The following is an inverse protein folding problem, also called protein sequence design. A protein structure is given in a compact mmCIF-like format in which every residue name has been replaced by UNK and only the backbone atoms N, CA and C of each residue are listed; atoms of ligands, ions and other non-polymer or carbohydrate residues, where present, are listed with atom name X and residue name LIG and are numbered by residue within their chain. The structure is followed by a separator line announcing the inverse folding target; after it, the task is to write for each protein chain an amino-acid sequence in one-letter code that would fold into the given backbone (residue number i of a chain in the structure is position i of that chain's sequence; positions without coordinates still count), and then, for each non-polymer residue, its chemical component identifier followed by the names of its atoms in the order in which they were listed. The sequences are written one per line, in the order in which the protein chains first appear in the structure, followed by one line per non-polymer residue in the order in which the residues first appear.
data_IF_968378982519
#
_entry.id   IF_968378982519
#
_cell.length_a   1.000
_cell.length_b   1.000
_cell.length_c   1.000
_cell.angle_alpha   90.00
_cell.angle_beta   90.00
_cell.angle_gamma   90.00
#
_symmetry.space_group_name_H-M   'P 1'
#
loop_
_entity.id
_entity.type
_entity.pdbx_description
1 polymer ?
#
# COMPACT_ATOMS: atom_id res chain seq x y z
N UNK A 1 -3.72 -26.68 7.30
CA UNK A 1 -3.85 -28.25 6.92
C UNK A 1 -3.36 -28.70 8.28
N UNK A 2 -4.82 -29.23 8.61
CA UNK A 2 -4.78 -29.51 9.82
C UNK A 2 -5.48 -31.55 9.77
N UNK A 3 -4.07 -32.99 9.61
CA UNK A 3 -4.69 -34.12 9.43
C UNK A 3 -5.61 -34.32 10.78
N UNK A 4 -6.82 -34.48 10.42
CA UNK A 4 -7.31 -35.40 11.46
C UNK A 4 -7.31 -37.02 10.64
N UNK A 5 -6.57 -37.66 11.48
CA UNK A 5 -6.57 -39.10 11.74
C UNK A 5 -7.76 -39.92 12.31
N UNK A 6 -8.77 -40.22 11.41
CA UNK A 6 -10.01 -41.10 11.92
C UNK A 6 -9.55 -42.74 12.39
N UNK A 7 -9.29 -42.06 13.51
CA UNK A 7 -8.95 -44.06 14.15
C UNK A 7 -9.86 -44.69 14.16
N UNK A 8 -10.32 -45.58 13.28
CA UNK A 8 -11.39 -47.17 13.02
C UNK A 8 -10.27 -47.89 14.25
N UNK A 9 -11.32 -48.01 15.36
CA UNK A 9 -11.51 -49.49 16.61
C UNK A 9 -11.61 -50.35 15.12
N UNK A 10 -10.49 -51.70 15.63
CA UNK A 10 -11.19 -52.89 15.29
C UNK A 10 -11.49 -53.39 16.74
N UNK A 11 -12.31 -54.76 16.25
CA UNK A 11 -12.37 -55.69 17.69
C UNK A 11 -13.74 -55.63 18.22
N UNK A 12 -15.06 -55.50 17.54
CA UNK A 12 -15.99 -55.87 17.18
C UNK A 12 -16.07 -57.50 17.53
N UNK A 13 -15.23 -58.36 18.48
CA UNK A 13 -15.13 -59.73 18.91
C UNK A 13 -17.00 -60.66 18.61
N UNK A 14 -16.86 -61.35 17.59
CA UNK A 14 -18.11 -61.66 17.57
C UNK A 14 -18.10 -63.00 18.44
N UNK A 15 -19.18 -63.12 19.13
CA UNK A 15 -19.53 -64.05 20.38
C UNK A 15 -19.68 -65.50 19.39
N UNK A 16 -18.90 -66.69 19.11
CA UNK A 16 -18.96 -67.78 18.68
C UNK A 16 -19.50 -68.77 19.96
N UNK A 17 -20.76 -68.80 19.36
CA UNK A 17 -21.75 -69.36 20.59
C UNK A 17 -21.72 -71.30 19.91
N UNK A 18 -20.88 -71.70 20.20
CA UNK A 18 -20.57 -73.36 20.26
C UNK A 18 -21.80 -73.96 20.97
N UNK A 19 -22.38 -74.11 20.40
CA UNK A 19 -24.09 -75.07 20.23
C UNK A 19 -23.61 -76.38 20.44
N UNK A 20 -23.07 -77.37 21.02
CA UNK A 20 -22.84 -78.66 21.47
C UNK A 20 -23.71 -78.86 22.04
N UNK A 21 -25.04 -79.90 21.49
CA UNK A 21 -25.69 -80.92 21.94
C UNK A 21 -25.23 -81.86 23.02
N UNK A 22 -25.29 -81.54 24.31
CA UNK A 22 -24.73 -82.57 25.56
C UNK A 22 -25.94 -84.02 25.23
N UNK A 23 -25.86 -84.83 24.72
CA UNK A 23 -26.57 -86.19 25.36
C UNK A 23 -25.46 -86.78 26.06
N UNK A 24 -26.23 -86.29 27.12
CA UNK A 24 -26.53 -87.20 28.23
C UNK A 24 -27.53 -88.27 28.20
N UNK A 25 -26.70 -89.71 27.87
CA UNK A 25 -28.39 -90.69 28.32
C UNK A 25 -27.79 -91.56 29.19
N UNK A 26 -28.03 -91.43 30.43
CA UNK A 26 -28.06 -93.13 30.83
C UNK A 26 -28.96 -93.52 30.47
N UNK A 27 -28.25 -94.95 30.20
CA UNK A 27 -28.57 -96.24 29.93
C UNK A 27 -28.98 -96.81 30.92
N UNK A 28 -29.93 -97.34 32.16
CA UNK A 28 -29.86 -98.12 32.94
C UNK A 28 -30.14 -99.70 32.61
N UNK A 29 -29.18 -100.66 32.50
CA UNK A 29 -29.16 -101.92 32.22
C UNK A 29 -30.23 -102.76 33.41
N UNK A 30 -31.53 -102.60 33.27
CA UNK A 30 -32.40 -103.82 33.61
C UNK A 30 -32.51 -105.06 33.14
N UNK A 31 -32.07 -105.74 33.34
CA UNK A 31 -31.86 -107.00 33.42
C UNK A 31 -33.44 -107.66 33.88
N UNK A 32 -34.47 -108.15 32.71
CA UNK A 32 -35.21 -108.93 33.07
C UNK A 32 -36.21 -109.46 31.70
N UNK A 33 -36.29 -110.63 31.27
CA UNK A 33 -37.29 -111.57 31.17
C UNK A 33 -36.77 -112.66 30.36
N UNK A 34 -36.91 -113.97 30.77
CA UNK A 34 -37.77 -114.79 29.97
C UNK A 34 -37.59 -115.35 28.76
N UNK A 35 -37.05 -116.36 28.07
CA UNK A 35 -36.74 -116.77 26.58
C UNK A 35 -37.74 -117.67 27.15
N UNK A 36 -39.25 -117.82 25.99
CA UNK A 36 -39.60 -118.88 25.39
C UNK A 36 -39.03 -119.88 24.08
N UNK A 37 -39.20 -120.85 24.32
CA UNK A 37 -38.62 -121.88 22.80
C UNK A 37 -39.25 -121.74 22.18
N UNK A 38 -37.77 -121.60 20.89
CA UNK A 38 -38.12 -122.16 19.17
C UNK A 38 -39.34 -121.10 18.59
N UNK A 39 -38.88 -120.40 17.68
CA UNK A 39 -38.85 -120.02 16.17
C UNK A 39 -37.10 -120.10 15.85
N UNK A 40 -36.66 -120.70 14.65
CA UNK A 40 -35.36 -120.51 14.22
C UNK A 40 -34.24 -119.25 14.61
N UNK A 41 -33.82 -119.31 15.58
CA UNK A 41 -32.77 -118.12 16.00
C UNK A 41 -32.40 -117.52 15.04
N UNK A 42 -32.21 -118.09 13.52
CA UNK A 42 -30.97 -117.60 12.57
C UNK A 42 -31.63 -116.87 11.79
N UNK A 43 -33.43 -117.08 11.74
CA UNK A 43 -34.65 -116.55 11.10
C UNK A 43 -34.95 -114.88 11.78
N UNK A 44 -35.14 -114.97 12.56
CA UNK A 44 -34.94 -113.55 13.82
C UNK A 44 -34.31 -112.97 13.71
N UNK A 45 -32.95 -113.43 13.72
CA UNK A 45 -31.68 -112.49 12.98
C UNK A 45 -31.50 -111.92 11.72
N UNK A 46 -32.18 -112.61 10.89
CA UNK A 46 -32.18 -112.33 9.62
C UNK A 46 -33.28 -111.35 9.28
N UNK A 47 -34.23 -111.56 9.60
CA UNK A 47 -35.62 -110.57 9.93
C UNK A 47 -34.73 -109.17 10.52
N UNK A 48 -34.43 -109.16 11.78
CA UNK A 48 -33.58 -107.93 12.82
C UNK A 48 -32.20 -107.42 11.68
N UNK A 49 -32.09 -107.82 10.33
CA UNK A 49 -31.42 -107.58 9.43
C UNK A 49 -31.44 -106.83 8.14
N UNK A 50 -32.73 -107.88 8.15
CA UNK A 50 -33.69 -106.54 6.71
C UNK A 50 -34.13 -105.69 7.54
N UNK A 51 -34.26 -105.44 8.33
CA UNK A 51 -34.82 -103.73 9.52
C UNK A 51 -34.02 -103.51 9.66
N UNK A 52 -33.19 -103.95 9.91
CA UNK A 52 -31.74 -102.89 10.10
C UNK A 52 -31.44 -102.01 8.89
N UNK A 53 -30.84 -103.07 7.91
CA UNK A 53 -30.56 -102.55 6.51
C UNK A 53 -31.58 -102.03 6.16
N UNK A 54 -33.19 -101.73 5.74
CA UNK A 54 -34.45 -101.05 5.54
C UNK A 54 -33.84 -99.57 6.31
N UNK A 55 -33.48 -99.85 7.47
CA UNK A 55 -33.64 -98.27 8.73
C UNK A 55 -32.91 -97.73 7.97
N UNK A 56 -31.67 -98.51 7.72
CA UNK A 56 -30.49 -97.67 7.13
C UNK A 56 -29.99 -97.05 5.79
N UNK A 57 -30.94 -97.76 5.13
CA UNK A 57 -31.47 -96.83 3.59
C UNK A 57 -32.40 -95.41 3.45
N UNK A 58 -33.25 -95.90 4.76
CA UNK A 58 -34.44 -94.36 5.05
C UNK A 58 -33.31 -93.77 5.54
N UNK A 59 -32.43 -93.53 6.28
CA UNK A 59 -31.45 -92.54 7.28
C UNK A 59 -30.68 -91.80 6.08
N UNK A 60 -29.52 -93.04 5.16
CA UNK A 60 -28.92 -92.64 4.28
C UNK A 60 -30.07 -91.90 3.51
N UNK A 61 -31.21 -91.89 2.56
CA UNK A 61 -31.67 -91.00 2.41
C UNK A 61 -32.68 -89.74 2.70
N UNK A 62 -32.59 -90.24 3.75
CA UNK A 62 -33.03 -88.22 4.55
C UNK A 62 -31.65 -87.45 4.94
N UNK A 63 -30.35 -88.30 4.92
CA UNK A 63 -29.34 -87.50 4.97
C UNK A 63 -28.78 -86.69 3.31
N UNK A 64 -28.91 -87.87 2.48
CA UNK A 64 -28.68 -87.36 1.01
C UNK A 64 -29.72 -86.13 0.75
N UNK A 65 -30.73 -85.97 1.20
CA UNK A 65 -31.49 -84.77 1.21
C UNK A 65 -31.17 -83.55 2.05
N UNK A 66 -31.05 -83.85 3.06
CA UNK A 66 -30.45 -82.94 3.99
C UNK A 66 -29.05 -82.07 3.60
N UNK A 67 -28.35 -83.13 2.45
CA UNK A 67 -27.09 -82.35 1.98
C UNK A 67 -27.23 -81.91 0.74
N UNK A 68 -28.22 -82.27 0.56
CA UNK A 68 -28.55 -81.33 -0.89
C UNK A 68 -29.37 -79.97 -0.71
N UNK A 69 -29.80 -79.91 0.14
CA UNK A 69 -30.71 -78.77 0.70
C UNK A 69 -29.58 -77.88 1.42
N UNK A 70 -28.49 -78.29 1.89
CA UNK A 70 -27.42 -77.64 2.06
C UNK A 70 -26.71 -77.25 1.55
N UNK A 71 -26.50 -78.07 0.31
CA UNK A 71 -25.39 -77.90 -0.79
C UNK A 71 -26.11 -76.17 -1.80
N UNK A 72 -27.21 -76.56 -1.80
CA UNK A 72 -28.36 -75.88 -2.33
C UNK A 72 -27.91 -74.56 -1.76
N UNK A 73 -28.70 -74.14 -0.15
CA UNK A 73 -28.24 -73.24 0.19
C UNK A 73 -27.17 -72.18 0.35
N UNK A 74 -26.05 -73.52 0.42
CA UNK A 74 -24.71 -72.88 0.31
C UNK A 74 -24.15 -71.78 -1.07
N UNK A 75 -25.07 -72.36 -2.32
CA UNK A 75 -24.99 -71.91 -3.54
C UNK A 75 -26.00 -70.44 -3.50
N UNK A 76 -26.87 -70.53 -2.87
CA UNK A 76 -27.68 -69.22 -3.15
C UNK A 76 -26.70 -67.52 -2.15
N UNK A 77 -26.44 -68.51 -0.71
CA UNK A 77 -25.53 -67.47 -0.03
C UNK A 77 -24.32 -66.94 -0.40
N UNK A 78 -23.49 -68.07 -1.11
CA UNK A 78 -22.15 -67.42 -1.86
C UNK A 78 -23.12 -66.94 -3.55
N UNK A 79 -23.58 -66.54 -3.80
CA UNK A 79 -24.41 -65.46 -4.38
C UNK A 79 -24.55 -64.00 -4.15
N UNK A 80 -25.74 -64.35 -2.87
CA UNK A 80 -25.86 -63.18 -1.87
C UNK A 80 -24.50 -62.48 -1.27
N UNK A 81 -23.57 -62.95 -1.33
CA UNK A 81 -22.06 -62.49 -0.89
C UNK A 81 -21.46 -61.97 -2.11
N UNK A 82 -21.99 -62.47 -2.89
CA UNK A 82 -20.88 -62.03 -4.03
C UNK A 82 -21.80 -60.85 -4.22
N UNK A 83 -22.69 -60.54 -4.69
CA UNK A 83 -23.84 -60.15 -5.08
C UNK A 83 -23.96 -58.27 -4.19
N UNK A 84 -23.45 -58.30 -2.44
CA UNK A 84 -23.02 -57.80 -1.71
C UNK A 84 -21.89 -57.39 -2.26
N UNK A 85 -20.59 -57.90 -2.38
CA UNK A 85 -19.64 -57.64 -2.61
C UNK A 85 -19.25 -56.32 -4.01
N UNK A 86 -20.18 -57.32 -5.37
CA UNK A 86 -20.20 -56.17 -6.07
C UNK A 86 -20.52 -54.91 -6.15
N UNK A 87 -22.22 -54.56 -4.58
CA UNK A 87 -22.83 -53.70 -4.50
C UNK A 87 -21.38 -52.41 -3.61
N UNK A 88 -20.77 -53.20 -2.87
CA UNK A 88 -19.41 -52.57 -1.80
C UNK A 88 -19.26 -52.03 -2.53
N UNK A 89 -18.30 -52.73 -4.02
CA UNK A 89 -16.72 -52.39 -4.81
C UNK A 89 -17.72 -51.28 -6.21
N UNK A 90 -19.23 -51.04 -5.84
CA UNK A 90 -19.61 -50.00 -6.35
C UNK A 90 -19.86 -48.87 -6.03
N UNK A 91 -20.64 -49.01 -4.44
CA UNK A 91 -20.36 -47.87 -3.44
C UNK A 91 -19.13 -46.82 -3.33
N UNK A 92 -17.93 -48.07 -3.33
CA UNK A 92 -16.55 -47.70 -3.16
C UNK A 92 -16.02 -46.56 -4.17
N UNK A 93 -16.37 -47.23 -5.36
CA UNK A 93 -16.27 -46.47 -6.85
C UNK A 93 -16.79 -44.70 -6.71
N UNK A 94 -17.79 -44.87 -6.30
CA UNK A 94 -19.12 -43.91 -6.14
C UNK A 94 -18.31 -43.22 -5.37
N UNK A 95 -18.09 -43.09 -3.83
CA UNK A 95 -17.42 -42.40 -3.19
C UNK A 95 -16.60 -41.42 -3.44
N UNK A 96 -15.54 -42.60 -3.94
CA UNK A 96 -13.97 -42.34 -4.64
C UNK A 96 -14.13 -40.84 -5.94
N UNK A 97 -15.63 -41.32 -6.87
CA UNK A 97 -15.64 -40.16 -7.63
C UNK A 97 -16.24 -38.78 -7.06
N UNK A 98 -17.14 -39.30 -6.45
CA UNK A 98 -17.87 -37.87 -5.78
C UNK A 98 -16.64 -36.85 -4.64
N UNK A 99 -16.12 -37.42 -4.38
CA UNK A 99 -14.77 -36.97 -3.21
C UNK A 99 -13.71 -36.11 -4.84
N UNK A 100 -13.35 -37.07 -5.50
CA UNK A 100 -12.22 -36.51 -6.29
C UNK A 100 -13.52 -35.18 -7.26
N UNK A 101 -14.70 -35.42 -7.43
CA UNK A 101 -15.48 -34.35 -7.79
C UNK A 101 -15.73 -33.15 -6.53
N UNK A 102 -15.73 -33.20 -5.68
CA UNK A 102 -15.53 -32.24 -4.70
C UNK A 102 -14.15 -31.71 -4.61
N UNK A 103 -12.83 -32.43 -4.10
CA UNK A 103 -12.00 -31.67 -4.48
C UNK A 103 -11.29 -30.59 -5.64
N UNK A 104 -11.68 -31.31 -6.85
CA UNK A 104 -11.93 -30.77 -8.01
C UNK A 104 -12.61 -29.03 -8.11
N UNK A 105 -14.00 -29.19 -7.28
CA UNK A 105 -14.81 -27.88 -7.14
C UNK A 105 -14.17 -27.13 -6.39
N UNK A 106 -13.55 -27.32 -5.24
CA UNK A 106 -12.62 -26.88 -4.03
C UNK A 106 -11.86 -26.33 -4.64
N UNK A 107 -11.18 -26.82 -5.44
CA UNK A 107 -9.71 -26.44 -5.69
C UNK A 107 -9.89 -25.14 -7.15
N UNK A 108 -11.18 -25.36 -7.90
CA UNK A 108 -11.30 -24.39 -8.61
C UNK A 108 -12.07 -23.10 -7.77
N UNK A 109 -12.56 -22.99 -6.94
CA UNK A 109 -13.29 -22.35 -6.41
C UNK A 109 -12.55 -21.15 -5.42
N UNK A 110 -10.86 -22.18 -4.78
CA UNK A 110 -10.00 -21.52 -4.56
C UNK A 110 -8.97 -20.77 -5.62
N UNK A 111 -8.75 -21.54 -6.78
CA UNK A 111 -8.16 -20.40 -7.61
C UNK A 111 -8.79 -19.31 -8.32
N UNK A 112 -10.70 -19.54 -8.72
CA UNK A 112 -11.28 -18.64 -8.88
C UNK A 112 -11.39 -17.39 -8.09
N UNK A 113 -11.40 -17.94 -6.44
CA UNK A 113 -11.37 -16.61 -5.37
C UNK A 113 -10.39 -16.02 -5.20
N UNK A 114 -9.12 -16.41 -5.55
CA UNK A 114 -7.65 -16.29 -5.65
C UNK A 114 -7.12 -14.84 -6.73
N UNK A 115 -7.79 -15.77 -7.72
CA UNK A 115 -7.64 -14.42 -8.70
C UNK A 115 -8.58 -12.99 -9.04
N UNK A 116 -10.21 -13.54 -8.18
CA UNK A 116 -10.62 -12.73 -8.47
C UNK A 116 -10.29 -11.57 -6.85
N UNK A 117 -9.40 -12.14 -5.99
CA UNK A 117 -9.05 -10.81 -5.15
C UNK A 117 -7.76 -10.39 -5.74
N UNK A 118 -6.63 -11.22 -6.93
CA UNK A 118 -5.80 -10.29 -7.23
C UNK A 118 -6.50 -8.79 -8.41
N UNK A 119 -7.63 -9.59 -9.16
CA UNK A 119 -8.33 -8.49 -10.05
C UNK A 119 -8.77 -7.55 -8.89
N UNK A 120 -9.04 -7.57 -8.37
CA UNK A 120 -9.64 -6.45 -7.34
C UNK A 120 -8.63 -5.54 -6.62
N UNK A 121 -7.51 -6.12 -6.17
CA UNK A 121 -6.22 -4.83 -6.57
C UNK A 121 -5.47 -4.51 -7.30
N UNK A 122 -5.67 -4.77 -8.61
CA UNK A 122 -5.13 -4.20 -9.65
C UNK A 122 -6.19 -3.48 -10.20
N UNK A 123 -7.47 -3.32 -10.31
CA UNK A 123 -8.40 -2.51 -10.50
C UNK A 123 -7.94 -0.84 -10.06
N UNK A 124 -8.04 -1.49 -8.11
CA UNK A 124 -8.09 -0.64 -7.05
C UNK A 124 -6.58 0.21 -7.43
N UNK A 125 -5.83 -0.17 -8.10
CA UNK A 125 -4.40 0.29 -8.01
C UNK A 125 -4.45 1.26 -9.31
N UNK A 126 -4.89 0.53 -10.65
CA UNK A 126 -5.27 1.33 -11.83
C UNK A 126 -6.45 2.82 -11.60
N UNK A 127 -7.23 2.37 -10.55
CA UNK A 127 -8.21 3.71 -10.37
C UNK A 127 -7.43 4.93 -9.38
N UNK A 128 -6.71 4.42 -8.95
CA UNK A 128 -5.50 5.36 -8.04
C UNK A 128 -4.38 6.45 -8.83
N UNK A 129 -4.07 5.50 -10.15
CA UNK A 129 -3.11 5.74 -10.79
C UNK A 129 -4.11 7.07 -11.86
N UNK A 130 -5.05 6.03 -11.97
CA UNK A 130 -6.15 7.13 -13.20
C UNK A 130 -6.15 8.53 -12.33
N UNK A 131 -6.70 8.73 -11.40
CA UNK A 131 -7.07 9.34 -10.60
C UNK A 131 -5.29 10.66 -9.95
N UNK A 132 -4.43 9.81 -10.34
CA UNK A 132 -2.86 10.65 -9.85
C UNK A 132 -3.13 11.65 -11.25
N UNK A 133 -2.85 10.84 -12.30
CA UNK A 133 -2.76 11.30 -13.89
C UNK A 133 -4.17 12.39 -13.89
N UNK A 134 -5.05 12.46 -13.59
CA UNK A 134 -5.75 13.22 -13.49
C UNK A 134 -5.85 14.40 -12.86
N UNK A 135 -5.17 14.44 -11.65
CA UNK A 135 -5.42 15.69 -11.13
C UNK A 135 -3.81 16.33 -11.67
N UNK A 136 -2.72 15.79 -11.87
CA UNK A 136 -1.56 16.18 -12.59
C UNK A 136 -2.00 16.95 -13.50
N UNK A 137 -2.86 16.39 -14.38
CA UNK A 137 -3.25 16.86 -15.90
C UNK A 137 -4.18 18.32 -15.69
N UNK A 138 -4.90 18.04 -14.61
CA UNK A 138 -5.55 19.24 -14.39
C UNK A 138 -4.39 20.65 -13.77
N UNK A 139 -4.01 19.99 -13.04
CA UNK A 139 -2.85 20.86 -12.33
C UNK A 139 -2.09 21.72 -13.52
N UNK A 140 -1.54 21.33 -14.32
CA UNK A 140 -0.28 21.43 -15.77
C UNK A 140 -1.22 22.13 -16.84
N UNK A 141 -2.88 21.82 -16.52
CA UNK A 141 -3.76 22.93 -17.66
C UNK A 141 -3.79 24.50 -16.81
N UNK A 142 -3.81 24.33 -15.41
CA UNK A 142 -4.21 25.50 -15.05
C UNK A 142 -2.52 26.01 -14.79
N UNK A 143 -1.62 25.33 -14.69
CA UNK A 143 -0.45 26.14 -14.79
C UNK A 143 -0.11 26.71 -16.38
N UNK A 144 -0.36 26.15 -17.78
CA UNK A 144 -0.20 26.70 -18.65
C UNK A 144 -1.30 27.59 -19.12
N UNK A 145 -2.62 27.90 -18.13
CA UNK A 145 -3.64 29.14 -18.68
C UNK A 145 -3.06 30.02 -17.96
N UNK A 146 -2.21 30.12 -16.81
CA UNK A 146 -1.80 31.06 -16.02
C UNK A 146 -0.77 31.66 -16.39
N UNK A 147 0.38 30.89 -17.59
CA UNK A 147 1.61 30.80 -17.97
C UNK A 147 1.14 31.86 -19.39
N UNK A 148 0.18 31.59 -20.21
CA UNK A 148 -0.07 32.17 -21.32
C UNK A 148 -0.43 33.83 -21.78
N UNK A 149 -0.91 33.80 -20.23
CA UNK A 149 -0.33 35.97 -20.19
C UNK A 149 0.42 36.26 -20.44
N UNK A 150 1.70 35.69 -19.86
CA UNK A 150 3.02 36.08 -19.82
C UNK A 150 3.90 35.79 -21.65
N UNK A 151 3.02 34.55 -21.94
CA UNK A 151 3.46 34.25 -23.74
C UNK A 151 2.93 35.10 -24.50
N UNK A 152 1.54 36.01 -24.15
CA UNK A 152 0.54 36.76 -25.04
C UNK A 152 1.60 38.37 -24.67
N UNK A 153 2.42 38.30 -23.66
CA UNK A 153 2.70 40.03 -23.40
C UNK A 153 3.80 39.51 -24.14
N UNK A 154 5.08 38.80 -23.53
CA UNK A 154 5.91 38.32 -24.47
C UNK A 154 5.55 38.27 -26.28
N UNK A 155 5.17 37.78 -26.49
CA UNK A 155 4.54 37.73 -27.78
C UNK A 155 4.06 39.54 -28.28
N UNK A 156 3.16 40.13 -27.69
CA UNK A 156 3.20 41.57 -27.76
C UNK A 156 4.02 42.77 -27.68
N UNK A 157 5.45 42.22 -26.87
CA UNK A 157 6.91 43.09 -26.90
C UNK A 157 7.92 42.52 -28.10
N UNK A 158 7.71 41.42 -28.26
CA UNK A 158 8.21 40.59 -29.50
C UNK A 158 8.14 41.85 -30.89
N UNK A 159 6.63 41.39 -31.16
CA UNK A 159 5.87 42.15 -32.52
C UNK A 159 6.01 43.88 -32.15
N UNK A 160 6.42 44.36 -31.05
CA UNK A 160 6.51 46.25 -30.89
C UNK A 160 8.12 46.39 -31.12
N UNK A 161 9.08 45.96 -31.31
CA UNK A 161 10.42 45.22 -31.64
C UNK A 161 10.84 46.26 -32.82
N UNK A 162 11.77 47.15 -33.37
CA UNK A 162 12.37 46.98 -34.62
C UNK A 162 12.53 45.97 -35.00
N UNK A 163 12.16 45.81 -36.26
CA UNK A 163 13.05 44.20 -37.11
C UNK A 163 14.55 44.89 -37.43
N UNK A 164 15.51 43.83 -36.71
CA UNK A 164 16.62 43.69 -36.49
C UNK A 164 17.14 44.19 -34.73
N UNK A 165 16.24 44.45 -34.44
CA UNK A 165 16.56 44.54 -32.83
C UNK A 165 17.94 43.93 -32.03
N UNK A 166 16.98 42.46 -32.23
CA UNK A 166 17.80 41.49 -31.79
C UNK A 166 18.29 40.47 -32.76
N UNK A 167 19.98 40.75 -33.38
CA UNK A 167 20.52 40.02 -34.69
C UNK A 167 20.99 38.66 -33.95
N UNK A 168 20.79 38.03 -32.79
CA UNK A 168 21.88 37.38 -32.27
C UNK A 168 21.17 36.10 -31.99
N UNK A 169 19.74 35.75 -31.64
CA UNK A 169 19.38 34.71 -31.33
C UNK A 169 18.25 34.26 -32.47
N UNK A 170 18.01 32.94 -33.08
CA UNK A 170 17.13 32.53 -33.89
C UNK A 170 16.03 32.45 -32.83
N UNK A 171 15.64 32.89 -31.68
CA UNK A 171 14.51 33.32 -31.19
C UNK A 171 14.80 34.57 -30.18
N UNK A 172 14.16 35.73 -30.80
CA UNK A 172 13.78 36.80 -30.04
C UNK A 172 13.29 36.95 -28.66
N UNK A 173 12.58 36.12 -27.79
CA UNK A 173 12.76 35.98 -26.36
C UNK A 173 13.97 35.53 -25.92
N UNK A 174 14.77 34.41 -26.16
CA UNK A 174 15.84 34.17 -25.43
C UNK A 174 16.80 35.33 -25.51
N UNK A 175 16.63 36.21 -26.34
CA UNK A 175 18.03 37.38 -26.62
C UNK A 175 17.12 38.40 -25.89
N UNK A 176 16.02 38.43 -25.30
CA UNK A 176 15.39 39.25 -24.54
C UNK A 176 16.25 38.96 -23.10
N UNK A 177 15.58 37.54 -22.77
CA UNK A 177 15.72 37.33 -21.61
C UNK A 177 17.50 37.44 -21.01
N UNK A 178 18.02 36.85 -22.14
CA UNK A 178 19.18 37.44 -21.95
C UNK A 178 20.09 38.76 -21.33
N UNK A 179 19.71 39.92 -22.08
CA UNK A 179 19.55 40.96 -22.32
C UNK A 179 19.47 41.88 -21.12
N UNK A 180 18.23 41.57 -20.61
CA UNK A 180 17.50 41.94 -19.37
C UNK A 180 18.51 41.22 -18.30
N UNK A 181 18.80 40.17 -18.40
CA UNK A 181 19.62 38.69 -17.08
C UNK A 181 20.80 40.40 -16.79
N UNK A 182 21.43 40.63 -18.43
CA UNK A 182 22.68 41.31 -18.23
C UNK A 182 22.64 42.64 -17.78
N UNK A 183 21.48 43.62 -17.94
CA UNK A 183 20.95 44.77 -17.49
C UNK A 183 20.88 44.58 -16.39
N UNK A 184 20.22 44.14 -15.64
CA UNK A 184 19.30 44.04 -14.31
C UNK A 184 20.75 43.84 -13.74
N UNK A 185 21.38 42.91 -13.88
CA UNK A 185 22.60 42.30 -12.76
C UNK A 185 23.72 43.63 -12.81
N UNK A 186 24.07 44.31 -13.69
CA UNK A 186 24.69 45.36 -14.04
C UNK A 186 23.99 46.78 -12.74
N UNK A 187 22.83 46.86 -13.36
CA UNK A 187 21.94 47.87 -12.32
C UNK A 187 22.03 47.60 -10.93
N UNK A 188 21.91 46.20 -10.77
CA UNK A 188 22.00 46.21 -9.30
C UNK A 188 23.22 45.59 -8.59
N UNK A 189 24.38 45.84 -9.30
CA UNK A 189 25.74 46.29 -8.74
C UNK A 189 25.44 47.46 -9.35
N UNK A 190 25.43 48.75 -9.80
CA UNK A 190 25.93 50.09 -9.57
C UNK A 190 24.82 50.52 -8.60
N UNK A 191 23.68 50.36 -8.02
CA UNK A 191 22.90 50.45 -6.99
C UNK A 191 23.67 50.13 -5.54
N UNK A 192 24.12 48.92 -5.67
CA UNK A 192 24.84 48.33 -4.37
C UNK A 192 26.44 49.45 -4.01
N UNK A 193 26.98 49.82 -5.64
CA UNK A 193 28.04 50.53 -5.72
C UNK A 193 27.73 52.00 -4.95
N UNK A 194 26.59 52.85 -5.54
CA UNK A 194 25.51 53.45 -4.90
C UNK A 194 25.56 54.14 -3.80
N UNK A 195 24.76 53.14 -2.98
CA UNK A 195 24.63 52.55 -1.14
C UNK A 195 25.80 52.56 -0.78
N UNK A 196 26.92 52.27 -1.07
CA UNK A 196 28.41 52.16 -0.46
C UNK A 196 28.94 53.09 0.10
N UNK A 197 28.95 54.17 -1.71
CA UNK A 197 29.27 55.67 -1.83
C UNK A 197 28.59 56.60 -0.85
N UNK A 198 27.32 56.33 -0.61
CA UNK A 198 26.41 56.81 0.48
C UNK A 198 26.82 56.91 1.53
N UNK A 199 26.83 55.68 2.33
CA UNK A 199 27.67 55.17 3.35
C UNK A 199 28.75 55.41 3.49
N UNK A 200 29.52 55.81 2.75
CA UNK A 200 30.97 56.21 2.77
C UNK A 200 31.15 57.90 3.07
N UNK A 201 30.17 58.63 2.03
CA UNK A 201 30.18 60.15 2.74
C UNK A 201 29.17 59.87 3.76
N UNK A 202 28.61 59.61 4.24
CA UNK A 202 27.82 60.08 5.52
C UNK A 202 28.79 59.32 6.69
N UNK A 203 29.28 57.90 6.89
CA UNK A 203 30.99 58.18 7.37
C UNK A 203 31.68 58.96 7.92
N UNK A 204 32.04 59.51 6.88
CA UNK A 204 32.89 60.96 6.28
C UNK A 204 32.33 61.99 6.93
N UNK A 205 31.01 62.60 6.58
CA UNK A 205 30.40 63.62 7.18
C UNK A 205 30.20 63.44 8.64
N UNK A 206 29.86 62.51 9.36
CA UNK A 206 29.77 62.12 11.12
C UNK A 206 31.13 62.35 11.95
N UNK A 207 31.78 61.96 10.79
CA UNK A 207 34.10 61.96 11.65
C UNK A 207 33.83 63.79 11.24
N UNK A 208 33.38 64.38 10.01
CA UNK A 208 33.55 65.50 10.31
C UNK A 208 33.02 66.49 11.39
N UNK A 209 31.90 66.31 11.44
CA UNK A 209 30.82 66.67 12.96
C UNK A 209 31.44 65.98 14.24
N UNK A 210 31.93 65.14 14.37
CA UNK A 210 32.68 65.06 15.74
C UNK A 210 33.74 65.36 16.01
N UNK A 211 34.66 66.09 15.01
CA UNK A 211 35.96 66.81 14.80
C UNK A 211 35.37 68.03 14.93
N UNK A 212 34.49 68.61 14.78
CA UNK A 212 34.01 70.20 14.62
C UNK A 212 33.37 69.92 15.98
N UNK A 213 32.65 69.05 16.71
CA UNK A 213 32.35 68.67 17.87
C UNK A 213 33.48 69.18 19.34
N UNK A 214 34.82 68.63 18.70
CA UNK A 214 35.71 68.24 19.54
C UNK A 214 36.31 69.65 19.90
N UNK A 215 36.62 70.17 18.33
CA UNK A 215 37.29 71.62 18.60
C UNK A 215 36.27 72.31 19.24
N UNK A 216 34.83 72.44 18.84
CA UNK A 216 34.08 73.08 20.10
C UNK A 216 34.55 73.10 21.26
N UNK A 217 34.34 71.74 22.15
CA UNK A 217 34.52 71.43 23.74
C UNK A 217 36.17 72.49 23.83
N UNK A 218 37.14 72.39 22.89
CA UNK A 218 38.58 72.65 23.34
C UNK A 218 38.47 73.85 23.56
N UNK A 219 37.71 74.99 22.44
CA UNK A 219 37.16 76.22 22.57
C UNK A 219 37.01 76.41 23.83
N UNK A 220 35.80 75.83 24.07
CA UNK A 220 35.02 76.24 25.37
C UNK A 220 35.69 75.94 26.99
N UNK A 221 37.10 75.10 26.56
CA UNK A 221 37.64 74.99 27.79
C UNK A 221 38.63 76.29 27.97
N UNK A 222 39.13 76.62 26.52
CA UNK A 222 40.06 77.69 26.34
C UNK A 222 39.24 79.16 27.17
N UNK A 223 38.29 79.65 26.70
CA UNK A 223 37.42 80.38 27.38
C UNK A 223 37.45 79.88 28.60
N UNK A 224 37.10 78.84 29.03
CA UNK A 224 36.63 79.03 30.71
C UNK A 224 37.96 79.26 31.26
N UNK A 225 39.31 78.89 30.93
CA UNK A 225 40.65 78.71 31.12
C UNK A 225 41.58 80.43 31.39
N UNK A 226 41.05 81.13 30.47
CA UNK A 226 41.61 82.44 30.40
C UNK A 226 40.90 83.51 30.34
N UNK A 227 39.49 83.14 30.61
CA UNK A 227 38.66 84.53 30.84
C UNK A 227 38.49 85.35 29.95
N UNK A 228 38.88 85.18 28.66
CA UNK A 228 38.81 86.10 27.49
C UNK A 228 38.55 85.39 26.42
N UNK A 229 37.88 84.82 25.07
CA UNK A 229 38.05 84.35 24.34
C UNK A 229 39.21 84.95 23.10
N UNK A 230 40.01 83.72 22.65
CA UNK A 230 41.15 83.85 21.78
C UNK A 230 40.65 84.89 20.71
N UNK A 231 40.95 86.05 20.86
CA UNK A 231 41.00 86.72 18.95
C UNK A 231 42.31 86.62 18.76
N UNK A 232 42.04 86.14 17.80
CA UNK A 232 43.28 85.91 16.61
C UNK A 232 43.30 87.48 16.28
N UNK A 233 44.50 88.11 16.76
CA UNK A 233 44.67 89.60 16.03
C UNK A 233 45.09 89.47 14.83
N UNK A 234 45.43 88.25 13.94
CA UNK A 234 46.26 87.64 12.84
C UNK A 234 45.21 88.10 11.38
N UNK A 235 45.58 88.85 11.14
CA UNK A 235 44.99 89.22 9.54
C UNK A 235 43.30 89.42 9.30
N UNK A 236 42.55 90.48 9.37
CA UNK A 236 41.80 90.46 8.57
C UNK A 236 41.74 90.43 7.08
N UNK A 237 42.16 90.25 6.00
CA UNK A 237 41.68 90.63 4.63
C UNK A 237 40.50 91.38 4.32
N UNK A 238 40.70 92.64 3.80
CA UNK A 238 39.89 93.36 3.50
C UNK A 238 39.05 92.57 1.87
N UNK A 239 37.70 92.39 2.34
CA UNK A 239 37.21 92.23 1.29
C UNK A 239 36.62 93.30 0.86
N UNK A 240 36.90 93.72 -0.68
CA UNK A 240 36.30 94.20 -1.27
C UNK A 240 35.22 93.74 -1.87
N UNK A 241 34.15 94.05 -2.00
CA UNK A 241 33.18 94.16 -2.77
C UNK A 241 33.47 94.41 -4.44
N UNK A 242 33.99 93.28 -4.92
CA UNK A 242 34.34 93.81 -6.32
C UNK A 242 32.89 92.20 -7.38
N UNK A 243 31.54 92.17 -7.59
CA UNK A 243 30.94 91.79 -8.80
C UNK A 243 31.60 90.27 -8.80
N UNK A 244 31.00 89.36 -8.44
CA UNK A 244 30.14 87.76 -8.72
C UNK A 244 29.06 87.93 -8.90
N UNK A 245 28.83 88.80 -10.29
CA UNK A 245 27.84 88.61 -11.29
C UNK A 245 27.74 86.83 -11.88
N UNK A 246 27.35 85.95 -11.50
CA UNK A 246 27.25 84.48 -12.04
C UNK A 246 26.84 83.44 -11.43
N UNK A 247 25.58 83.65 -11.61
CA UNK A 247 24.21 82.56 -11.87
C UNK A 247 24.69 81.13 -10.73
N UNK A 248 24.00 81.37 -9.90
CA UNK A 248 23.64 79.77 -9.04
C UNK A 248 22.15 80.38 -8.54
N UNK A 249 21.02 80.44 -9.61
CA UNK A 249 19.98 80.32 -9.35
C UNK A 249 19.40 78.68 -9.07
N UNK A 250 19.42 78.41 -8.52
CA UNK A 250 18.94 77.23 -8.03
C UNK A 250 17.35 77.70 -7.16
N UNK A 251 16.23 77.99 -8.03
CA UNK A 251 14.79 78.77 -7.30
C UNK A 251 14.62 77.70 -6.34
N UNK A 252 13.69 78.33 -5.15
CA UNK A 252 13.36 77.27 -3.87
C UNK A 252 12.87 76.14 -4.51
N UNK A 253 12.10 76.01 -5.79
CA UNK A 253 11.41 75.43 -6.14
C UNK A 253 12.68 74.10 -6.40
N UNK A 254 13.79 74.11 -6.31
CA UNK A 254 14.40 73.04 -6.96
C UNK A 254 15.32 72.46 -5.99
N UNK A 255 15.24 73.15 -4.92
CA UNK A 255 15.57 72.34 -3.38
C UNK A 255 14.47 71.99 -2.98
N UNK A 256 13.46 72.41 -3.30
CA UNK A 256 12.08 71.60 -2.69
C UNK A 256 11.79 70.45 -3.61
N UNK A 257 12.01 70.17 -4.88
CA UNK A 257 12.07 69.09 -5.61
C UNK A 257 13.18 67.67 -5.20
N UNK A 258 14.88 68.48 -4.73
CA UNK A 258 15.69 67.55 -4.18
C UNK A 258 14.98 67.28 -2.71
N UNK A 259 14.77 67.57 -2.10
CA UNK A 259 14.06 67.16 -0.78
C UNK A 259 12.95 66.07 -0.52
N UNK A 260 12.23 66.14 -1.87
CA UNK A 260 11.07 65.20 -2.16
C UNK A 260 11.65 63.99 -2.77
N UNK A 261 12.69 64.41 -3.14
CA UNK A 261 13.34 62.85 -3.67
C UNK A 261 13.85 61.94 -2.40
N UNK A 262 14.43 62.85 -1.37
CA UNK A 262 14.96 62.40 -0.35
C UNK A 262 14.01 61.84 0.62
N UNK A 263 12.59 62.33 0.66
CA UNK A 263 11.37 62.14 1.86
C UNK A 263 10.66 61.70 1.33
N UNK A 264 10.54 60.19 0.62
CA UNK A 264 9.32 59.45 0.32
C UNK A 264 9.44 58.44 1.76
N UNK A 265 8.05 58.42 1.85
CA UNK A 265 8.20 57.65 3.05
C UNK A 265 8.44 56.08 2.65
N UNK A 266 9.45 55.61 3.90
CA UNK A 266 9.34 53.96 2.99
C UNK A 266 7.90 53.20 3.86
N UNK A 267 7.07 53.17 2.99
CA UNK A 267 6.36 52.07 2.94
C UNK A 267 6.52 51.02 2.67
N UNK A 268 7.02 50.17 3.95
CA UNK A 268 7.18 48.96 3.91
C UNK A 268 6.03 48.03 3.37
N UNK A 269 6.22 47.81 1.95
CA UNK A 269 5.53 47.23 1.37
C UNK A 269 6.30 45.50 2.12
N UNK A 270 5.66 44.82 2.73
CA UNK A 270 6.04 43.59 3.58
C UNK A 270 6.03 42.71 2.66
N UNK A 271 7.61 42.24 2.50
CA UNK A 271 7.56 40.86 1.55
C UNK A 271 6.74 39.74 1.70
N UNK A 272 5.72 39.59 1.17
CA UNK A 272 4.80 38.58 1.14
C UNK A 272 5.65 37.34 0.64
N UNK A 273 6.23 36.61 1.66
CA UNK A 273 6.82 35.07 1.29
C UNK A 273 6.06 34.71 0.48
N UNK A 274 6.73 34.77 -0.62
CA UNK A 274 6.57 33.58 -1.68
C UNK A 274 6.25 31.98 -1.29
N UNK A 275 6.17 31.58 -0.04
CA UNK A 275 6.04 30.29 0.33
C UNK A 275 4.91 30.21 1.06
N UNK A 276 3.96 30.45 0.79
CA UNK A 276 2.59 30.55 1.29
C UNK A 276 1.47 29.86 0.21
N UNK A 277 2.16 29.53 -0.77
CA UNK A 277 0.86 29.00 -2.06
C UNK A 277 1.37 27.16 -1.64
N UNK A 278 1.25 26.30 -1.01
CA UNK A 278 1.02 25.15 -0.98
C UNK A 278 -0.44 25.00 0.18
N UNK A 279 -1.35 24.60 -0.55
CA UNK A 279 -2.26 24.28 0.56
C UNK A 279 -2.09 22.79 1.45
N UNK A 280 -2.45 22.39 3.08
CA UNK A 280 -2.09 22.21 3.30
C UNK A 280 -2.86 20.47 3.06
N UNK A 281 -2.58 19.91 2.86
CA UNK A 281 -3.08 17.81 2.57
C UNK A 281 -3.82 18.03 3.48
N UNK A 282 -4.88 17.40 3.24
CA UNK A 282 -5.84 16.94 4.16
C UNK A 282 -5.67 16.05 4.84
N UNK A 283 -5.11 16.32 6.36
CA UNK A 283 -4.92 15.02 7.34
C UNK A 283 -6.45 13.87 7.18
N UNK A 284 -6.48 12.83 6.54
CA UNK A 284 -7.61 11.47 7.04
C UNK A 284 -6.77 10.63 7.69
N UNK A 285 -6.68 10.53 9.61
CA UNK A 285 -6.84 10.24 10.43
C UNK A 285 -8.41 9.66 10.36
N UNK A 286 -8.50 8.62 10.19
CA UNK A 286 -9.92 7.43 10.64
C UNK A 286 -10.30 6.65 9.76
N UNK A 287 -10.69 5.11 10.01
CA UNK A 287 -10.61 4.12 10.08
C UNK A 287 -9.83 3.41 9.02
#
# INVERSE_FOLDING_TARGET
MASHTLKCNPDSKVHEQSNRPKFMHQHTLKFSKHYPIMDDPIEECKQRLVEATAELKEKRKVFAEKMAKSREQRVLLQHDVNALEERKLKCQSFIRDNDAKRWRALQKFCTDNHLCTVKKKERQNLISELRKAKELYASLLAKVANLKKYETYLQTVVDSLPKDYIKLADDAIIGLIMRYNSLHSTNERLKREMETKAEEVLSRCHFIEDRISTIRTILAQIVTDTGQLPVCKCCRPQLTNQQIAGVIATSPSELAFLIKLTTLPSERHSVVSLSALIPPLPNTSAN
#
